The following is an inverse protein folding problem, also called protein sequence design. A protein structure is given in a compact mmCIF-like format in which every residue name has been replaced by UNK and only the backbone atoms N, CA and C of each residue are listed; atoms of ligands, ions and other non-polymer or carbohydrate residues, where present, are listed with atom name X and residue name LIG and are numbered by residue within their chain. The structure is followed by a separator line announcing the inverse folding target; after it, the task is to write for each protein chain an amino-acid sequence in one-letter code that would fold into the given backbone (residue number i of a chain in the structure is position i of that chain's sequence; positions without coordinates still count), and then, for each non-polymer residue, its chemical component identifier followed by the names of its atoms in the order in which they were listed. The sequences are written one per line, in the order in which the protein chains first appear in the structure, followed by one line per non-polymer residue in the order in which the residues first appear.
data_IF_756182761469
#
_entry.id   IF_756182761469
#
_cell.length_a   1.000
_cell.length_b   1.000
_cell.length_c   1.000
_cell.angle_alpha   90.00
_cell.angle_beta   90.00
_cell.angle_gamma   90.00
#
_symmetry.space_group_name_H-M   'P 1'
#
loop_
_entity.id
_entity.type
_entity.pdbx_description
1 polymer ?
#
# COMPACT_ATOMS: atom_id res chain seq x y z
N UNK A 1 -5.78 29.94 -27.25
CA UNK A 1 -5.86 29.05 -26.64
C UNK A 1 -6.63 29.57 -24.75
N UNK A 2 -7.06 28.75 -23.96
CA UNK A 2 -7.58 28.66 -23.05
C UNK A 2 -7.43 29.18 -21.70
N UNK A 3 -7.55 29.62 -21.12
CA UNK A 3 -6.63 29.75 -19.32
C UNK A 3 -7.93 30.15 -18.37
N UNK A 4 -7.75 28.59 -17.63
CA UNK A 4 -8.69 28.57 -16.85
C UNK A 4 -8.35 29.32 -15.65
N UNK A 5 -8.72 30.02 -15.28
CA UNK A 5 -8.16 31.04 -13.46
C UNK A 5 -8.97 30.91 -12.52
N UNK A 6 -8.72 30.04 -11.52
CA UNK A 6 -9.28 30.06 -10.38
C UNK A 6 -9.20 30.67 -9.23
N UNK A 7 -10.07 31.53 -7.90
CA UNK A 7 -9.24 31.97 -6.84
C UNK A 7 -10.40 30.94 -5.60
N UNK A 8 -9.12 30.78 -5.30
CA UNK A 8 -9.92 29.66 -4.07
C UNK A 8 -10.18 30.39 -2.73
N UNK A 9 -10.13 31.81 -2.85
CA UNK A 9 -10.84 32.80 -2.10
C UNK A 9 -12.32 32.53 -2.49
N UNK A 10 -12.26 33.14 -3.23
CA UNK A 10 -13.54 33.58 -3.92
C UNK A 10 -14.84 32.21 -4.37
N UNK A 11 -13.88 31.26 -4.64
CA UNK A 11 -14.45 30.08 -4.95
C UNK A 11 -14.88 30.07 -5.94
N UNK A 12 -14.99 30.94 -6.96
CA UNK A 12 -15.21 31.21 -8.66
C UNK A 12 -14.10 30.97 -9.46
N UNK A 13 -14.07 30.43 -10.40
CA UNK A 13 -13.73 30.05 -11.65
C UNK A 13 -13.96 30.67 -13.09
N UNK A 14 -13.42 31.26 -13.53
CA UNK A 14 -13.51 31.82 -15.39
C UNK A 14 -12.70 31.64 -16.23
N UNK A 15 -13.13 31.25 -17.11
CA UNK A 15 -12.06 30.22 -18.37
C UNK A 15 -12.17 31.52 -19.82
N UNK A 16 -10.90 32.17 -20.14
CA UNK A 16 -10.82 32.94 -21.03
C UNK A 16 -10.35 32.78 -22.13
N UNK A 17 -10.91 32.94 -23.35
CA UNK A 17 -9.99 32.83 -24.45
C UNK A 17 -8.95 33.90 -24.91
N UNK A 18 -7.16 33.19 -24.89
CA UNK A 18 -6.41 34.46 -25.48
C UNK A 18 -6.04 33.56 -27.00
N UNK A 19 -6.01 34.53 -27.93
CA UNK A 19 -5.61 34.44 -29.55
C UNK A 19 -4.96 35.11 -29.55
N UNK A 20 -4.61 36.06 -28.65
CA UNK A 20 -2.75 36.32 -29.28
C UNK A 20 -1.68 35.73 -28.67
N UNK A 21 -0.37 35.71 -29.67
CA UNK A 21 0.69 34.60 -29.21
C UNK A 21 1.56 36.10 -28.41
N UNK A 22 1.46 36.58 -28.98
CA UNK A 22 2.36 37.56 -28.04
C UNK A 22 1.81 37.62 -26.45
N UNK A 23 0.82 37.37 -26.08
CA UNK A 23 0.30 37.22 -24.34
C UNK A 23 0.50 36.02 -24.31
N UNK A 24 0.45 34.93 -25.23
CA UNK A 24 0.92 33.59 -24.63
C UNK A 24 2.17 33.10 -24.66
N UNK A 25 3.31 34.16 -25.72
CA UNK A 25 4.52 33.96 -24.83
C UNK A 25 5.19 33.93 -23.86
N UNK A 26 4.72 34.90 -22.90
CA UNK A 26 4.91 35.13 -21.48
C UNK A 26 5.04 33.82 -21.00
N UNK A 27 4.04 32.73 -21.35
CA UNK A 27 3.70 31.84 -20.53
C UNK A 27 4.90 30.23 -20.84
N UNK A 28 5.41 30.50 -22.63
CA UNK A 28 6.24 29.64 -22.83
C UNK A 28 7.64 29.27 -21.57
N UNK A 29 7.99 28.17 -22.20
CA UNK A 29 9.31 27.49 -20.86
C UNK A 29 8.73 27.52 -19.28
N UNK A 30 7.85 27.87 -18.80
CA UNK A 30 7.49 28.29 -17.48
C UNK A 30 7.30 26.60 -16.82
N UNK A 31 7.13 26.83 -15.55
CA UNK A 31 6.95 25.17 -15.29
C UNK A 31 5.47 24.97 -14.48
N UNK A 32 5.35 24.11 -13.87
CA UNK A 32 4.08 24.08 -13.25
C UNK A 32 4.24 24.44 -11.64
N UNK A 33 4.12 25.33 -11.01
CA UNK A 33 4.14 25.19 -9.94
C UNK A 33 4.57 27.05 -9.96
N UNK A 34 5.22 27.26 -11.33
CA UNK A 34 5.80 28.65 -10.99
C UNK A 34 4.59 29.55 -10.94
N UNK A 35 4.91 30.93 -10.31
CA UNK A 35 4.45 32.15 -10.16
C UNK A 35 4.74 33.30 -11.04
N UNK A 36 3.95 33.80 -12.01
CA UNK A 36 3.32 34.44 -12.78
C UNK A 36 3.04 35.87 -12.54
N UNK A 37 3.53 36.97 -12.95
CA UNK A 37 2.80 38.16 -13.25
C UNK A 37 1.62 38.25 -14.01
N UNK A 38 0.46 39.50 -13.94
CA UNK A 38 -0.82 39.18 -14.85
C UNK A 38 -0.84 40.18 -15.48
N UNK A 39 0.32 41.14 -15.45
CA UNK A 39 0.34 42.42 -16.47
C UNK A 39 0.11 42.41 -18.22
N UNK A 40 0.64 41.04 -18.50
CA UNK A 40 1.22 40.85 -19.73
C UNK A 40 0.12 40.58 -20.48
N UNK A 41 -1.25 39.75 -19.52
CA UNK A 41 -2.58 39.40 -19.92
C UNK A 41 -3.38 40.41 -20.47
N UNK A 42 -3.05 41.44 -19.73
CA UNK A 42 -4.34 43.09 -20.39
C UNK A 42 -4.46 44.19 -18.87
N UNK A 43 -5.09 44.96 -19.45
CA UNK A 43 -5.21 45.72 -18.08
C UNK A 43 -6.01 45.35 -17.14
N UNK A 44 -7.14 44.42 -16.91
CA UNK A 44 -7.82 43.89 -16.10
C UNK A 44 -7.54 42.88 -15.20
N UNK A 45 -5.73 42.21 -15.58
CA UNK A 45 -4.75 41.61 -14.60
C UNK A 45 -3.56 42.21 -14.30
N UNK A 46 -4.11 43.69 -13.97
CA UNK A 46 -2.61 44.64 -13.61
C UNK A 46 -2.57 44.13 -11.66
N UNK A 47 -1.18 43.99 -11.45
CA UNK A 47 -1.28 43.22 -10.03
C UNK A 47 -1.53 42.22 -9.40
N UNK A 48 -2.37 41.67 -10.35
CA UNK A 48 -2.38 39.69 -10.35
C UNK A 48 -1.36 39.23 -10.78
N UNK A 49 -0.95 37.81 -9.70
CA UNK A 49 -0.32 37.38 -8.99
C UNK A 49 -1.07 35.87 -9.29
N UNK A 50 -0.66 34.96 -9.90
CA UNK A 50 -1.15 33.59 -11.08
C UNK A 50 -0.07 32.55 -10.70
N UNK A 51 -0.68 31.52 -10.06
CA UNK A 51 0.65 30.06 -10.25
C UNK A 51 -0.10 28.98 -10.78
N UNK A 52 0.91 28.65 -11.64
CA UNK A 52 0.37 27.62 -12.66
C UNK A 52 0.16 26.21 -12.00
N UNK A 53 -0.58 25.64 -12.07
CA UNK A 53 -1.36 24.27 -11.37
C UNK A 53 -1.84 23.69 -12.60
N UNK A 54 -1.39 23.61 -13.78
CA UNK A 54 -1.05 22.97 -14.91
C UNK A 54 -2.04 22.74 -16.07
N UNK A 55 -2.24 21.90 -16.70
CA UNK A 55 -3.07 22.09 -18.12
C UNK A 55 -2.86 21.25 -18.79
N UNK A 56 -3.87 21.00 -20.17
CA UNK A 56 -4.31 19.92 -21.11
C UNK A 56 -3.77 20.56 -22.07
N UNK A 57 -3.08 19.21 -23.11
CA UNK A 57 -2.61 19.51 -24.47
C UNK A 57 -4.06 19.80 -25.40
N UNK A 58 -3.63 20.19 -26.89
CA UNK A 58 -4.71 20.27 -27.70
C UNK A 58 -6.13 19.06 -27.95
N UNK A 59 -5.03 17.82 -27.61
CA UNK A 59 -5.84 16.85 -27.83
C UNK A 59 -6.58 16.19 -26.33
N UNK A 60 -6.39 17.37 -25.19
CA UNK A 60 -6.78 16.70 -23.96
C UNK A 60 -6.16 15.63 -23.06
N UNK A 61 -4.39 15.60 -23.04
CA UNK A 61 -3.91 14.93 -22.54
C UNK A 61 -3.00 16.00 -21.40
N UNK A 62 -3.59 15.67 -19.90
CA UNK A 62 -2.66 16.39 -19.05
C UNK A 62 -1.23 16.35 -18.52
N UNK A 63 -1.14 17.76 -18.76
CA UNK A 63 0.53 18.14 -17.65
C UNK A 63 0.51 17.15 -16.18
N UNK A 64 1.44 16.76 -16.08
CA UNK A 64 2.19 15.80 -15.38
C UNK A 64 3.44 16.57 -14.47
N UNK A 65 2.95 16.78 -13.12
CA UNK A 65 4.16 17.44 -12.18
C UNK A 65 5.42 16.69 -12.50
N UNK A 66 6.95 17.45 -12.67
CA UNK A 66 7.94 16.36 -12.48
C UNK A 66 8.52 15.77 -13.83
N UNK A 67 8.20 15.85 -14.71
CA UNK A 67 7.85 15.63 -16.58
C UNK A 67 8.70 16.42 -16.71
N UNK A 68 9.88 17.13 -17.02
CA UNK A 68 10.59 17.56 -17.27
C UNK A 68 11.02 17.60 -19.13
N UNK A 69 9.97 17.76 -19.79
CA UNK A 69 9.58 17.70 -21.10
C UNK A 69 8.71 18.87 -21.39
N UNK A 70 8.80 19.38 -22.87
CA UNK A 70 8.06 20.27 -23.61
C UNK A 70 6.90 19.55 -24.13
N UNK A 71 7.27 17.86 -24.69
CA UNK A 71 6.44 17.15 -25.02
C UNK A 71 5.46 15.71 -24.45
N UNK A 72 5.05 14.96 -24.95
CA UNK A 72 4.44 14.05 -24.33
C UNK A 72 5.65 12.48 -23.81
N UNK A 73 5.09 12.59 -23.28
CA UNK A 73 6.16 11.17 -22.36
C UNK A 73 4.71 9.76 -21.99
N UNK A 74 5.34 8.88 -22.40
CA UNK A 74 5.01 7.68 -22.29
C UNK A 74 5.29 7.18 -20.89
N UNK A 75 4.74 7.33 -19.68
CA UNK A 75 5.18 6.60 -18.75
C UNK A 75 4.19 5.47 -18.26
N UNK A 76 4.98 5.06 -17.27
CA UNK A 76 4.37 3.48 -16.69
C UNK A 76 3.99 4.04 -15.28
N UNK A 77 2.42 4.58 -15.50
CA UNK A 77 1.75 5.03 -14.43
C UNK A 77 1.12 3.33 -13.20
N UNK A 78 1.45 3.63 -11.46
CA UNK A 78 0.67 2.97 -11.04
C UNK A 78 -0.48 3.85 -9.60
N UNK A 79 -0.81 3.02 -9.15
CA UNK A 79 -1.47 3.76 -8.13
C UNK A 79 -0.62 4.85 -7.59
N UNK A 80 -1.68 5.72 -7.07
CA UNK A 80 -0.69 7.01 -6.48
C UNK A 80 -0.08 8.07 -7.19
N UNK A 81 -0.23 8.17 -8.61
CA UNK A 81 0.77 8.58 -9.81
C UNK A 81 -0.45 9.85 -10.08
N UNK A 82 0.11 10.80 -10.07
CA UNK A 82 -1.20 11.99 -10.50
C UNK A 82 -1.01 11.52 -12.29
N UNK A 83 -2.35 12.03 -12.30
CA UNK A 83 -2.78 11.73 -13.80
C UNK A 83 -3.43 10.32 -14.60
N UNK A 84 -3.61 9.17 -13.19
CA UNK A 84 -3.27 7.91 -13.44
C UNK A 84 -4.81 7.44 -12.27
N UNK A 85 -5.80 6.75 -12.29
CA UNK A 85 -6.64 6.10 -11.77
C UNK A 85 -6.88 4.77 -11.96
N UNK A 86 -6.24 4.09 -11.56
CA UNK A 86 -6.25 2.11 -11.56
C UNK A 86 -7.60 1.74 -11.24
N UNK A 87 -8.16 0.64 -12.45
CA UNK A 87 -9.47 0.52 -12.49
C UNK A 87 -9.39 -0.78 -11.60
N UNK A 88 -8.13 -1.65 -11.35
CA UNK A 88 -7.80 -2.91 -10.04
C UNK A 88 -6.77 -2.53 -9.38
N UNK A 89 -6.63 -3.18 -8.05
CA UNK A 89 -5.64 -3.45 -7.23
C UNK A 89 -4.42 -3.50 -8.10
N UNK A 90 -3.31 -2.83 -7.85
CA UNK A 90 -1.89 -3.29 -8.18
C UNK A 90 -1.68 -3.26 -9.52
N UNK A 91 -2.72 -2.70 -10.64
CA UNK A 91 -2.53 -2.40 -11.73
C UNK A 91 -1.58 -1.12 -12.50
N UNK A 92 -0.96 -1.39 -13.24
CA UNK A 92 0.84 -0.66 -13.90
C UNK A 92 -0.21 -0.59 -15.45
N UNK A 93 -0.21 0.87 -15.74
CA UNK A 93 -0.31 0.67 -17.44
C UNK A 93 0.68 2.23 -17.61
N UNK A 94 0.85 2.09 -19.13
CA UNK A 94 1.49 2.82 -19.56
C UNK A 94 0.60 3.87 -20.33
N UNK A 95 0.35 5.21 -19.88
CA UNK A 95 0.11 6.27 -20.37
C UNK A 95 0.80 7.69 -21.25
N UNK A 96 0.18 7.96 -21.91
CA UNK A 96 0.87 9.37 -22.69
C UNK A 96 0.48 10.55 -21.43
N UNK A 97 1.32 10.55 -21.10
CA UNK A 97 1.05 12.49 -20.39
C UNK A 97 2.40 14.13 -20.74
N UNK A 98 1.73 14.88 -20.48
CA UNK A 98 2.53 16.15 -21.02
C UNK A 98 3.29 16.50 -19.86
N UNK A 99 4.57 16.86 -20.69
CA UNK A 99 5.53 17.43 -19.79
C UNK A 99 4.72 18.85 -19.14
N UNK A 100 5.77 18.92 -17.85
CA UNK A 100 5.46 20.24 -17.03
C UNK A 100 5.79 21.34 -17.57
N UNK A 101 6.87 21.71 -18.47
CA UNK A 101 7.28 22.60 -19.40
C UNK A 101 5.94 22.94 -19.83
N UNK A 102 5.74 24.71 -20.33
CA UNK A 102 4.68 25.10 -21.04
C UNK A 102 4.82 25.31 -22.44
N UNK A 103 4.31 25.22 -23.85
CA UNK A 103 4.49 25.44 -25.17
C UNK A 103 3.58 25.40 -25.75
N UNK A 104 3.37 26.09 -27.24
CA UNK A 104 2.45 26.00 -27.86
C UNK A 104 1.52 25.18 -28.32
N UNK A 105 1.75 23.69 -28.07
CA UNK A 105 0.81 22.45 -28.23
C UNK A 105 0.29 22.55 -27.22
N UNK A 106 -0.02 22.99 -25.81
CA UNK A 106 -1.43 23.29 -25.07
C UNK A 106 -2.43 24.04 -25.68
N UNK A 107 -3.48 23.41 -25.50
CA UNK A 107 -4.68 23.51 -25.25
C UNK A 107 -5.53 24.73 -24.20
N UNK A 108 -5.28 24.10 -23.16
CA UNK A 108 -5.49 24.59 -21.89
C UNK A 108 -5.02 25.34 -20.65
N UNK A 109 -4.44 26.04 -20.38
CA UNK A 109 -3.69 26.20 -19.21
C UNK A 109 -4.63 26.75 -17.91
N UNK A 110 -4.15 25.80 -16.72
CA UNK A 110 -4.81 26.34 -15.16
C UNK A 110 -4.32 26.94 -14.62
N UNK A 111 -4.90 28.10 -13.67
CA UNK A 111 -4.12 29.36 -13.00
C UNK A 111 -4.64 29.28 -11.88
N UNK A 112 -4.48 29.70 -10.61
CA UNK A 112 -4.54 30.10 -9.36
C UNK A 112 -4.21 31.23 -9.08
N UNK A 113 -5.58 31.92 -8.59
CA UNK A 113 -4.89 33.60 -8.33
C UNK A 113 -4.13 33.05 -6.96
N UNK A 114 -2.52 34.03 -6.65
CA UNK A 114 -2.39 33.88 -5.13
C UNK A 114 -2.48 34.96 -4.64
N UNK A 115 -1.97 36.66 -5.45
CA UNK A 115 -2.56 37.68 -5.09
C UNK A 115 -3.58 38.18 -6.00
N UNK A 116 -4.61 39.15 -5.38
CA UNK A 116 -5.02 40.06 -5.65
C UNK A 116 -4.68 41.01 -6.46
N UNK A 117 -5.36 41.95 -7.66
CA UNK A 117 -3.91 42.92 -8.55
C UNK A 117 -5.35 44.50 -7.85
N UNK A 118 -5.29 45.32 -8.67
CA UNK A 118 -5.73 46.66 -8.36
C UNK A 118 -7.31 46.48 -8.47
N UNK A 119 -7.84 45.57 -9.96
CA UNK A 119 -9.06 45.91 -10.43
C UNK A 119 -9.70 44.50 -9.95
N UNK A 120 -11.13 44.55 -9.77
CA UNK A 120 -12.01 43.41 -9.75
C UNK A 120 -12.49 42.91 -11.07
N UNK A 121 -12.22 41.64 -11.24
CA UNK A 121 -12.68 41.03 -12.30
C UNK A 121 -13.72 39.82 -12.17
N UNK A 122 -14.73 40.50 -13.21
CA UNK A 122 -16.29 40.57 -13.35
C UNK A 122 -16.48 38.91 -13.39
N UNK A 123 -16.90 38.08 -12.47
CA UNK A 123 -16.93 36.94 -12.40
C UNK A 123 -15.57 36.02 -11.73
N UNK A 124 -15.09 36.62 -11.19
CA UNK A 124 -13.48 35.58 -10.52
C UNK A 124 -13.29 36.20 -9.11
N UNK A 125 -13.73 37.58 -9.31
CA UNK A 125 -13.10 38.55 -7.41
C UNK A 125 -14.33 39.62 -7.31
N UNK A 126 -15.48 39.49 -7.60
CA UNK A 126 -16.64 40.74 -7.79
C UNK A 126 -17.33 39.90 -6.64
N UNK A 127 -17.59 38.39 -6.41
CA UNK A 127 -18.41 37.54 -5.49
C UNK A 127 -17.99 37.01 -4.65
N UNK A 128 -18.47 36.38 -3.61
CA UNK A 128 -17.98 35.00 -2.49
C UNK A 128 -19.02 33.87 -2.41
N UNK A 129 -18.72 32.77 -2.97
CA UNK A 129 -19.30 31.74 -3.49
C UNK A 129 -19.21 30.74 -1.87
N UNK A 130 -19.90 30.96 -0.71
CA UNK A 130 -19.30 30.38 0.35
C UNK A 130 -19.69 28.68 0.19
N UNK A 131 -18.78 27.94 1.09
CA UNK A 131 -19.06 26.57 0.83
C UNK A 131 -20.59 25.97 1.39
N UNK A 132 -20.94 24.89 0.60
CA UNK A 132 -22.08 24.34 0.75
C UNK A 132 -22.42 23.75 1.71
N UNK A 133 -21.69 23.16 2.08
CA UNK A 133 -21.34 22.12 3.20
C UNK A 133 -20.41 22.14 4.35
N UNK A 134 -20.92 22.24 5.42
CA UNK A 134 -19.54 22.44 6.53
C UNK A 134 -19.19 20.79 6.99
N UNK A 135 -17.85 20.69 7.80
CA UNK A 135 -17.17 19.91 7.98
C UNK A 135 -18.16 18.63 8.36
N UNK A 136 -17.66 17.37 7.96
CA UNK A 136 -18.20 16.00 8.42
C UNK A 136 -17.63 15.47 9.33
N UNK A 137 -16.45 15.52 9.41
CA UNK A 137 -15.70 14.64 10.20
C UNK A 137 -15.48 15.05 11.60
N UNK A 138 -15.60 14.62 12.53
CA UNK A 138 -15.43 14.85 14.08
C UNK A 138 -14.23 15.91 14.36
N UNK A 139 -13.13 15.63 13.84
CA UNK A 139 -11.90 16.28 14.21
C UNK A 139 -12.17 17.21 13.14
N UNK A 140 -12.48 17.63 12.38
CA UNK A 140 -12.63 19.13 11.70
C UNK A 140 -13.75 19.70 12.19
N UNK A 141 -14.35 19.51 12.18
CA UNK A 141 -15.47 20.20 13.49
C UNK A 141 -15.00 20.66 14.57
N UNK A 142 -14.14 19.30 15.50
CA UNK A 142 -13.11 20.22 16.38
C UNK A 142 -12.01 21.53 15.81
N UNK A 143 -11.74 21.50 15.28
CA UNK A 143 -10.86 22.13 14.38
C UNK A 143 -11.29 23.93 14.25
N UNK A 144 -13.09 23.41 13.82
CA UNK A 144 -13.14 25.07 12.92
C UNK A 144 -13.86 25.39 14.18
N UNK A 145 -14.10 24.44 15.12
CA UNK A 145 -14.52 25.40 16.69
C UNK A 145 -13.94 25.71 17.94
N UNK A 146 -12.64 24.88 17.74
CA UNK A 146 -11.32 25.28 18.61
C UNK A 146 -12.11 24.17 19.84
N UNK A 147 -12.74 23.06 19.93
CA UNK A 147 -13.17 22.37 20.57
C UNK A 147 -12.13 21.17 21.74
N UNK A 148 -12.02 21.38 22.43
CA UNK A 148 -11.72 20.60 23.64
C UNK A 148 -12.14 18.66 23.06
N UNK A 149 -10.85 18.24 23.62
CA UNK A 149 -11.35 16.58 23.75
C UNK A 149 -12.64 15.66 23.66
N UNK A 150 -13.06 16.66 24.88
CA UNK A 150 -14.01 16.00 26.23
C UNK A 150 -15.56 17.05 25.63
N UNK A 151 -15.35 17.47 24.27
CA UNK A 151 -16.57 18.21 24.22
C UNK A 151 -17.25 17.66 22.99
N UNK A 152 -19.02 17.93 23.02
CA UNK A 152 -19.63 17.06 22.26
C UNK A 152 -19.62 17.58 20.97
N UNK A 153 -19.07 17.13 20.18
CA UNK A 153 -18.99 17.58 18.42
C UNK A 153 -20.74 17.64 18.22
N UNK A 154 -21.33 16.71 18.37
CA UNK A 154 -22.58 16.60 17.71
C UNK A 154 -23.81 18.11 18.37
N UNK A 155 -23.20 18.93 19.03
CA UNK A 155 -23.63 20.09 18.91
C UNK A 155 -23.04 21.28 18.26
N UNK A 156 -22.20 20.82 17.69
CA UNK A 156 -21.59 21.99 16.57
C UNK A 156 -21.47 21.45 15.44
N UNK A 157 -22.59 20.76 15.40
CA UNK A 157 -22.91 20.29 13.93
C UNK A 157 -23.59 21.36 12.83
N UNK A 158 -22.69 21.88 11.92
CA UNK A 158 -23.84 23.10 11.06
C UNK A 158 -24.77 22.65 10.13
N UNK A 159 -25.92 22.51 10.65
CA UNK A 159 -27.27 22.08 9.78
C UNK A 159 -27.53 23.02 8.57
N UNK A 160 -28.14 22.76 7.68
CA UNK A 160 -28.39 23.61 6.79
C UNK A 160 -30.18 23.77 5.95
N UNK A 161 -30.73 24.75 5.75
CA UNK A 161 -31.75 24.70 5.28
C UNK A 161 -31.96 24.13 3.46
N UNK A 162 -33.30 23.57 4.09
CA UNK A 162 -33.15 22.64 2.58
C UNK A 162 -34.96 23.30 2.24
N UNK A 163 -34.69 24.16 1.54
CA UNK A 163 -35.94 24.55 0.42
C UNK A 163 -36.73 23.75 0.04
N UNK A 164 -38.24 23.44 0.31
CA UNK A 164 -39.22 22.46 -0.34
C UNK A 164 -39.00 22.32 -1.83
N UNK A 165 -39.56 21.11 -2.64
CA UNK A 165 -39.67 21.22 -3.72
C UNK A 165 -40.67 22.03 -4.29
N UNK A 166 -41.81 21.85 -3.57
CA UNK A 166 -43.22 22.38 -3.66
C UNK A 166 -43.35 23.39 -3.10
N UNK A 167 -44.43 24.43 -3.69
CA UNK A 167 -44.86 25.82 -3.33
C UNK A 167 -45.37 25.64 -1.85
N UNK A 168 -45.06 26.29 -0.90
CA UNK A 168 -46.00 25.91 0.41
C UNK A 168 -45.26 24.76 1.69
N UNK A 169 -44.67 24.44 0.97
CA UNK A 169 -43.80 22.94 1.59
C UNK A 169 -43.33 23.41 3.19
N UNK A 170 -42.90 23.22 3.89
CA UNK A 170 -41.95 23.19 5.25
C UNK A 170 -40.41 23.56 5.03
N UNK A 171 -40.05 24.22 5.55
CA UNK A 171 -38.76 24.28 4.88
C UNK A 171 -37.47 23.42 6.08
N UNK A 172 -37.17 22.31 6.10
CA UNK A 172 -36.48 21.22 7.04
C UNK A 172 -35.17 21.66 6.93
N UNK A 173 -34.71 21.41 7.64
CA UNK A 173 -33.52 21.17 8.29
C UNK A 173 -32.23 19.85 8.27
N UNK A 174 -31.09 20.22 7.11
CA UNK A 174 -30.36 19.27 7.43
C UNK A 174 -29.36 19.08 7.92
N UNK A 175 -28.40 17.88 8.67
CA UNK A 175 -27.09 18.10 9.44
C UNK A 175 -26.59 16.64 8.73
N UNK A 176 -25.48 17.14 8.90
CA UNK A 176 -24.35 16.03 7.72
C UNK A 176 -24.18 14.91 9.18
N UNK A 177 -24.16 13.60 8.66
CA UNK A 177 -23.75 12.48 9.77
C UNK A 177 -22.57 12.59 9.90
N UNK A 178 -22.00 12.69 11.09
CA UNK A 178 -20.82 12.89 11.58
C UNK A 178 -19.95 11.82 11.55
N UNK A 179 -18.46 11.84 11.06
CA UNK A 179 -17.37 10.89 10.84
C UNK A 179 -16.49 10.71 11.83
N UNK A 180 -16.19 9.33 12.21
CA UNK A 180 -15.04 9.03 13.01
C UNK A 180 -15.42 9.50 14.28
N UNK A 181 -16.65 9.64 14.81
CA UNK A 181 -17.52 10.04 15.99
C UNK A 181 -16.86 8.45 16.85
N UNK A 182 -16.90 8.93 18.05
CA UNK A 182 -16.51 7.87 19.06
C UNK A 182 -17.87 7.32 19.56
N UNK A 183 -17.66 6.34 19.63
CA UNK A 183 -19.65 6.20 20.02
C UNK A 183 -19.36 4.80 21.11
N UNK A 184 -20.08 4.18 22.20
CA UNK A 184 -20.25 3.09 22.85
C UNK A 184 -20.13 2.03 21.87
N UNK A 185 -20.96 1.70 20.90
CA UNK A 185 -20.42 0.73 19.84
C UNK A 185 -19.53 0.62 19.22
N UNK A 186 -18.45 1.83 18.68
CA UNK A 186 -17.50 1.78 18.00
C UNK A 186 -16.35 1.06 19.19
N UNK A 187 -16.12 1.82 20.53
CA UNK A 187 -15.42 1.10 21.89
C UNK A 187 -16.21 -0.41 22.22
N UNK A 188 -17.07 -0.46 21.86
CA UNK A 188 -17.80 -2.58 22.00
C UNK A 188 -16.84 -3.40 21.13
N UNK A 189 -17.14 -2.44 19.85
CA UNK A 189 -15.86 -3.42 18.33
C UNK A 189 -14.97 -3.83 18.46
N UNK A 190 -14.20 -2.66 19.41
CA UNK A 190 -12.96 -2.37 18.72
C UNK A 190 -12.41 -3.44 20.77
N UNK A 191 -12.71 -3.76 21.60
CA UNK A 191 -12.65 -4.25 22.78
C UNK A 191 -12.77 -6.01 22.67
N UNK A 192 -14.23 -6.30 21.47
CA UNK A 192 -14.11 -7.42 20.99
C UNK A 192 -12.95 -7.96 20.01
N UNK A 193 -12.57 -7.19 19.20
CA UNK A 193 -11.60 -7.37 18.64
C UNK A 193 -9.94 -7.61 19.10
N UNK A 194 -9.87 -6.87 20.08
CA UNK A 194 -8.61 -7.13 20.60
C UNK A 194 -8.90 -8.60 21.68
N UNK A 195 -10.07 -8.82 22.00
CA UNK A 195 -10.02 -9.71 22.89
C UNK A 195 -10.10 -11.07 21.84
N UNK A 196 -10.75 -11.04 20.50
CA UNK A 196 -10.47 -12.20 19.36
C UNK A 196 -9.05 -12.47 19.04
N UNK A 197 -8.35 -11.27 19.32
CA UNK A 197 -7.07 -11.22 19.17
C UNK A 197 -6.11 -12.33 19.66
N UNK A 198 -6.43 -11.81 20.90
CA UNK A 198 -5.67 -12.66 22.30
C UNK A 198 -6.34 -14.19 22.12
N UNK A 199 -7.40 -14.29 22.28
CA UNK A 199 -8.13 -15.68 22.08
C UNK A 199 -6.95 -16.41 21.14
N UNK A 200 -6.79 -16.22 19.45
CA UNK A 200 -6.15 -17.23 18.72
C UNK A 200 -5.21 -16.83 18.87
N UNK A 201 -3.83 -16.03 19.58
CA UNK A 201 -2.81 -15.92 20.27
C UNK A 201 -2.57 -17.34 20.96
N UNK A 202 -3.84 -17.28 22.13
CA UNK A 202 -3.71 -18.07 22.90
C UNK A 202 -3.68 -19.75 22.92
N UNK A 203 -5.07 -19.75 21.79
CA UNK A 203 -5.00 -20.99 20.70
C UNK A 203 -3.81 -21.38 20.20
N UNK A 204 -3.13 -20.41 19.47
CA UNK A 204 -2.24 -20.65 18.53
C UNK A 204 -0.95 -21.13 19.37
N UNK A 205 -0.99 -20.52 20.43
CA UNK A 205 0.46 -20.91 21.51
C UNK A 205 0.52 -22.50 22.34
N UNK A 206 -0.79 -22.70 22.60
CA UNK A 206 -1.21 -24.02 23.19
C UNK A 206 -1.51 -25.06 21.95
N UNK A 207 -1.49 -25.00 20.61
CA UNK A 207 -1.09 -25.37 19.19
C UNK A 207 0.63 -26.32 19.17
N UNK A 208 1.30 -24.25 18.93
CA UNK A 208 2.46 -24.96 19.27
C UNK A 208 3.03 -26.02 20.27
N UNK A 209 2.63 -25.69 21.26
CA UNK A 209 3.03 -25.96 22.77
C UNK A 209 2.86 -27.88 22.30
N UNK A 210 1.66 -28.17 22.13
CA UNK A 210 0.98 -29.55 21.13
C UNK A 210 2.01 -30.36 20.28
N UNK A 211 2.13 -29.37 19.59
CA UNK A 211 2.76 -29.75 18.77
C UNK A 211 4.32 -30.44 18.82
N UNK A 212 4.95 -29.51 19.36
CA UNK A 212 6.47 -29.36 20.28
C UNK A 212 6.76 -31.13 21.11
N UNK A 213 5.35 -31.11 22.00
CA UNK A 213 4.95 -32.78 22.37
C UNK A 213 5.36 -33.42 21.56
N UNK A 214 4.35 -33.53 20.62
CA UNK A 214 4.13 -34.87 19.76
C UNK A 214 4.92 -34.99 19.07
N UNK A 215 6.30 -34.14 18.93
CA UNK A 215 7.87 -34.18 17.76
C UNK A 215 8.58 -34.64 18.71
N UNK A 216 8.18 -34.51 19.85
CA UNK A 216 9.62 -34.83 21.37
C UNK A 216 9.22 -36.52 21.10
N UNK A 217 7.63 -36.59 21.34
CA UNK A 217 7.53 -38.16 22.05
C UNK A 217 7.83 -38.97 20.51
N UNK A 218 7.63 -38.62 19.32
CA UNK A 218 8.31 -39.08 17.92
C UNK A 218 9.84 -39.46 17.89
N UNK A 219 10.21 -38.28 17.75
CA UNK A 219 11.94 -38.30 18.19
C UNK A 219 12.15 -39.96 19.46
N UNK A 220 11.70 -39.56 19.89
CA UNK A 220 12.20 -40.43 21.22
C UNK A 220 11.32 -41.69 20.94
N UNK A 221 10.51 -41.99 19.95
CA UNK A 221 10.19 -43.08 19.39
C UNK A 221 11.28 -43.82 18.70
N UNK A 222 11.39 -42.76 17.73
CA UNK A 222 12.29 -43.05 17.06
C UNK A 222 13.79 -43.64 17.13
N UNK A 223 14.20 -42.30 18.34
CA UNK A 223 15.33 -42.97 18.92
C UNK A 223 15.34 -44.63 19.96
N UNK A 224 14.07 -44.87 20.49
CA UNK A 224 14.44 -46.57 20.99
C UNK A 224 14.23 -47.14 20.08
N UNK A 225 13.30 -47.34 18.71
CA UNK A 225 13.18 -48.05 17.35
C UNK A 225 14.70 -48.19 17.11
N UNK A 226 15.23 -47.03 16.66
CA UNK A 226 16.99 -47.15 16.66
C UNK A 226 17.49 -48.04 17.12
N UNK A 227 18.07 -47.46 18.56
CA UNK A 227 18.59 -48.63 19.67
C UNK A 227 18.02 -50.11 19.59
N UNK A 228 16.69 -50.33 19.45
CA UNK A 228 16.30 -51.82 18.87
C UNK A 228 16.99 -52.21 18.21
N UNK A 229 16.76 -51.50 16.87
CA UNK A 229 17.44 -52.12 15.86
C UNK A 229 19.18 -52.59 15.80
N UNK A 230 19.93 -51.59 15.90
CA UNK A 230 21.45 -51.87 16.74
C UNK A 230 21.36 -52.90 17.80
N UNK A 231 20.90 -52.97 18.76
CA UNK A 231 20.89 -53.83 19.25
C UNK A 231 20.63 -55.37 18.68
N UNK A 232 19.58 -55.79 17.85
CA UNK A 232 19.42 -56.73 17.28
C UNK A 232 20.67 -56.88 16.29
N UNK A 233 21.22 -56.07 15.52
CA UNK A 233 22.38 -56.40 15.07
C UNK A 233 23.72 -56.41 15.06
N UNK A 234 23.36 -56.07 16.27
CA UNK A 234 24.65 -56.46 17.04
C UNK A 234 24.85 -58.00 17.52
N UNK A 235 23.48 -58.29 18.39
CA UNK A 235 23.40 -59.64 18.44
C UNK A 235 23.65 -60.53 17.25
N UNK A 236 23.25 -60.39 15.92
CA UNK A 236 23.26 -60.97 15.10
C UNK A 236 24.76 -61.50 14.76
N UNK A 237 25.42 -60.33 14.90
CA UNK A 237 26.49 -60.04 14.00
C UNK A 237 27.76 -60.87 15.05
N UNK A 238 27.85 -61.06 16.40
CA UNK A 238 27.89 -61.95 17.37
C UNK A 238 27.93 -63.37 17.42
N UNK A 239 26.44 -63.52 17.32
CA UNK A 239 25.81 -64.91 17.01
C UNK A 239 26.96 -65.31 15.48
N UNK A 240 27.14 -64.46 14.47
CA UNK A 240 27.70 -64.72 13.38
C UNK A 240 29.45 -65.20 13.38
N UNK A 241 29.74 -64.31 14.44
CA UNK A 241 31.69 -64.16 14.77
C UNK A 241 31.41 -65.50 15.87
N UNK A 242 30.50 -66.46 16.81
CA UNK A 242 31.17 -67.30 17.48
C UNK A 242 30.55 -68.26 16.27
N UNK A 243 29.59 -68.25 15.69
CA UNK A 243 29.36 -69.17 14.12
C UNK A 243 30.84 -70.06 13.04
N UNK A 244 31.43 -68.52 12.81
CA UNK A 244 32.85 -68.60 12.05
C UNK A 244 33.77 -69.19 13.24
N UNK A 245 33.91 -69.10 14.55
CA UNK A 245 34.62 -69.58 15.66
C UNK A 245 34.97 -70.69 15.53
N UNK A 246 33.50 -71.10 15.99
CA UNK A 246 33.32 -72.82 16.07
C UNK A 246 33.41 -73.90 14.80
N UNK A 247 33.26 -72.88 13.50
CA UNK A 247 33.97 -73.82 12.04
C UNK A 247 35.17 -73.75 12.01
N UNK A 248 36.06 -72.52 12.42
CA UNK A 248 37.72 -72.60 12.54
C UNK A 248 38.09 -73.47 13.56
N UNK A 249 37.38 -73.51 14.84
CA UNK A 249 38.06 -75.15 15.64
C UNK A 249 37.72 -76.25 14.98
N UNK A 250 36.28 -76.82 14.49
CA UNK A 250 36.47 -77.88 13.74
C UNK A 250 37.01 -78.11 12.79
N UNK A 251 37.32 -77.32 11.73
CA UNK A 251 38.70 -77.21 10.75
C UNK A 251 39.73 -77.56 11.59
N UNK A 252 40.17 -76.63 12.60
CA UNK A 252 41.86 -77.04 12.80
C UNK A 252 41.32 -78.43 13.62
N UNK A 253 40.15 -78.68 14.12
CA UNK A 253 40.47 -80.58 14.67
C UNK A 253 40.85 -81.13 13.42
N UNK A 254 39.87 -81.21 12.20
CA UNK A 254 40.18 -81.94 11.23
C UNK A 254 41.93 -82.48 10.57
N UNK A 255 42.31 -81.13 10.54
CA UNK A 255 43.70 -80.77 9.71
C UNK A 255 44.37 -81.54 11.15
N UNK A 256 44.21 -81.68 12.49
CA UNK A 256 45.57 -81.99 13.12
C UNK A 256 45.27 -83.41 13.14
N UNK A 257 43.15 -84.16 12.69
CA UNK A 257 43.35 -85.20 13.09
C UNK A 257 43.88 -86.13 11.70
N UNK A 258 43.97 -85.24 10.50
CA UNK A 258 44.17 -86.06 8.83
C UNK A 258 46.23 -85.91 9.40
N UNK A 259 46.60 -84.90 10.19
CA UNK A 259 47.99 -84.70 9.98
C UNK A 259 48.30 -85.74 11.13
N UNK A 260 48.21 -86.29 12.50
CA UNK A 260 47.89 -87.90 12.81
C UNK A 260 47.51 -88.87 12.00
N UNK A 261 46.84 -88.57 11.31
CA UNK A 261 46.97 -90.22 10.40
C UNK A 261 47.76 -90.33 9.23
N UNK A 262 48.21 -88.88 8.84
CA UNK A 262 49.42 -89.23 8.10
C UNK A 262 50.84 -89.59 8.89
N UNK A 263 51.02 -88.57 10.11
CA UNK A 263 52.25 -89.25 10.92
C UNK A 263 52.36 -90.83 11.28
N UNK A 264 50.83 -91.35 11.20
CA UNK A 264 50.92 -93.01 11.82
C UNK A 264 51.00 -93.96 10.75
N UNK A 265 50.60 -93.29 9.65
CA UNK A 265 50.67 -94.16 8.04
C UNK A 265 52.31 -93.94 7.50
N UNK A 266 53.14 -92.85 7.89
CA UNK A 266 54.62 -92.85 8.08
C UNK A 266 55.69 -93.57 8.91
N UNK A 267 54.79 -93.76 10.15
CA UNK A 267 55.52 -94.22 11.24
C UNK A 267 55.74 -96.14 10.47
N UNK A 268 54.07 -96.38 10.10
CA UNK A 268 54.18 -98.07 9.74
C UNK A 268 54.63 -98.22 8.17
N UNK A 269 55.23 -97.28 7.64
CA UNK A 269 56.21 -97.82 6.67
C UNK A 269 57.53 -97.53 6.97
N UNK A 270 57.83 -97.51 7.91
CA UNK A 270 59.76 -97.26 8.61
C UNK A 270 59.65 -98.50 9.68
N UNK A 271 58.91 -99.50 10.00
CA UNK A 271 58.92 -101.08 10.42
C UNK A 271 58.55 -101.65 9.49
#
# INVERSE_FOLDING_TARGET
MKLNIANPVTGLQKVIDIDDERKLAYFWEKRISQEIIGDPLGEEFKGYIFKITGGNDKQGFPMMQGVLVSTRARLLLREGHPCYRPKRKGERIRRNVRGCILGPDLGVINLIVIKKGENDIAGLTDSIVPRRLGPKRANNIRKLFALKKDEDVRKYAIRREVQPKNEGGKIKTKAPKIQRLITPKLLRRKREKISQKRARFLKNKKQKEWYKNIVKQRRKEATRYQRRKDAKNRSEKDIAHLKKKKERKKKRRLIRKEKRKQQKQTTNKKN
#
